data_IF_452323914724
#
_entry.id   IF_452323914724
#
_cell.length_a   1.000
_cell.length_b   1.000
_cell.length_c   1.000
_cell.angle_alpha   90.00
_cell.angle_beta   90.00
_cell.angle_gamma   90.00
#
_symmetry.space_group_name_H-M   'P 1'
#
loop_
_entity.id
_entity.type
_entity.pdbx_description
1 polymer ?
#
# COMPACT_ATOMS: atom_id res chain seq x y z
N UNK A 1 6.70 -9.29 -57.07
CA UNK A 1 7.77 -8.08 -56.40
C UNK A 1 6.72 -7.47 -55.85
N UNK A 2 7.30 -7.35 -54.00
CA UNK A 2 8.51 -8.32 -52.90
C UNK A 2 8.37 -7.78 -51.95
N UNK A 3 8.55 -8.09 -51.18
CA UNK A 3 8.65 -8.00 -49.43
C UNK A 3 7.61 -6.87 -48.69
N UNK A 4 7.56 -7.84 -47.03
CA UNK A 4 8.19 -8.78 -46.71
C UNK A 4 7.20 -8.65 -44.86
N UNK A 5 6.92 -9.67 -44.18
CA UNK A 5 7.31 -9.92 -42.64
C UNK A 5 5.96 -8.67 -42.07
N UNK A 6 5.64 -10.13 -40.78
CA UNK A 6 5.35 -9.37 -39.33
C UNK A 6 4.12 -10.07 -38.81
N UNK A 7 4.48 -11.30 -38.76
CA UNK A 7 3.59 -12.08 -37.66
C UNK A 7 3.43 -11.59 -36.28
N UNK A 8 3.22 -10.79 -35.62
CA UNK A 8 2.42 -10.40 -34.46
C UNK A 8 2.33 -11.63 -33.05
N UNK A 9 2.97 -12.08 -32.17
CA UNK A 9 2.67 -13.07 -31.50
C UNK A 9 1.49 -12.72 -30.39
N UNK A 10 0.38 -13.59 -30.17
CA UNK A 10 0.01 -13.86 -28.57
C UNK A 10 0.53 -13.06 -27.47
N UNK A 11 -0.65 -12.57 -26.21
CA UNK A 11 -0.91 -12.33 -25.15
C UNK A 11 0.08 -13.55 -24.06
N UNK A 12 1.11 -13.23 -24.03
CA UNK A 12 1.87 -13.63 -22.63
C UNK A 12 2.88 -13.04 -22.16
N UNK A 13 2.71 -12.90 -21.07
CA UNK A 13 3.97 -12.04 -20.02
C UNK A 13 3.13 -11.10 -19.33
N UNK A 14 2.66 -11.17 -18.38
CA UNK A 14 2.43 -9.81 -17.45
C UNK A 14 2.76 -10.11 -16.19
N UNK A 15 3.87 -10.27 -15.85
CA UNK A 15 4.86 -10.13 -14.61
C UNK A 15 5.74 -9.59 -14.78
N UNK A 16 5.85 -8.61 -13.98
CA UNK A 16 6.73 -7.28 -13.96
C UNK A 16 6.43 -6.37 -14.71
N UNK A 17 5.85 -5.41 -13.97
CA UNK A 17 5.49 -4.14 -14.27
C UNK A 17 5.51 -3.26 -12.89
N UNK A 18 6.40 -2.69 -12.16
CA UNK A 18 6.39 -1.34 -11.47
C UNK A 18 5.32 -0.17 -11.83
N UNK A 19 3.65 -0.53 -11.31
CA UNK A 19 2.84 -0.21 -11.75
C UNK A 19 2.62 1.15 -10.09
N UNK A 20 3.04 2.40 -10.98
CA UNK A 20 3.12 3.36 -10.15
C UNK A 20 1.56 3.60 -9.23
N UNK A 21 1.85 3.43 -7.84
CA UNK A 21 0.21 3.60 -7.35
C UNK A 21 -0.72 4.15 -7.68
N UNK A 22 -0.93 5.59 -7.91
CA UNK A 22 -1.69 6.15 -8.29
C UNK A 22 -2.81 5.82 -9.83
N UNK A 23 -1.91 4.75 -10.76
CA UNK A 23 -3.01 4.02 -11.86
C UNK A 23 -3.56 2.81 -11.25
N UNK A 24 -3.53 2.34 -9.78
CA UNK A 24 -4.01 1.25 -9.25
C UNK A 24 -5.46 1.49 -8.41
N UNK A 25 -5.54 2.54 -8.50
CA UNK A 25 -7.48 3.15 -8.08
C UNK A 25 -7.99 3.09 -9.61
N UNK A 26 -7.47 3.61 -10.32
CA UNK A 26 -8.56 3.74 -11.91
C UNK A 26 -8.33 2.44 -12.41
N UNK A 27 -7.49 1.45 -12.33
CA UNK A 27 -7.44 0.01 -12.90
C UNK A 27 -8.50 -0.37 -12.27
N UNK A 28 -8.31 -0.46 -10.98
CA UNK A 28 -9.63 -1.11 -9.99
C UNK A 28 -10.80 -0.80 -10.57
N UNK A 29 -11.11 0.74 -10.54
CA UNK A 29 -12.02 0.77 -11.34
C UNK A 29 -12.59 0.51 -11.93
N UNK A 30 -11.57 0.52 -13.11
CA UNK A 30 -11.89 0.20 -14.39
C UNK A 30 -12.00 -1.77 -14.64
N UNK A 31 -11.66 -2.25 -13.95
CA UNK A 31 -12.06 -4.02 -13.61
C UNK A 31 -13.06 -4.14 -12.84
N UNK A 32 -13.48 -3.62 -11.91
CA UNK A 32 -14.45 -3.71 -11.34
C UNK A 32 -15.60 -3.21 -12.12
N UNK A 33 -16.05 -2.46 -12.91
CA UNK A 33 -16.61 -2.38 -13.67
C UNK A 33 -16.79 -3.28 -15.22
N UNK A 34 -15.98 -4.03 -15.23
CA UNK A 34 -15.62 -4.97 -16.38
C UNK A 34 -16.33 -6.35 -15.97
N UNK A 35 -16.09 -6.15 -14.76
CA UNK A 35 -16.37 -7.72 -13.90
C UNK A 35 -18.26 -7.71 -13.29
N UNK A 36 -18.30 -6.83 -13.42
CA UNK A 36 -20.17 -6.76 -13.70
C UNK A 36 -20.72 -7.03 -14.99
N UNK A 37 -20.09 -6.74 -15.71
CA UNK A 37 -20.46 -6.84 -17.32
C UNK A 37 -19.96 -8.69 -17.58
N UNK A 38 -19.48 -9.48 -17.11
CA UNK A 38 -18.76 -10.59 -17.30
C UNK A 38 -19.93 -11.64 -16.16
N UNK A 39 -20.56 -11.04 -15.33
CA UNK A 39 -21.22 -12.18 -14.86
C UNK A 39 -23.01 -11.87 -15.30
N UNK A 40 -23.00 -11.67 -16.69
CA UNK A 40 -24.08 -11.96 -17.58
C UNK A 40 -23.67 -12.76 -18.87
N UNK A 41 -22.47 -13.30 -19.26
CA UNK A 41 -22.12 -13.87 -19.70
C UNK A 41 -21.67 -15.41 -19.91
N UNK A 42 -22.26 -16.51 -19.53
CA UNK A 42 -22.02 -17.63 -19.11
C UNK A 42 -20.84 -19.09 -19.68
N UNK A 43 -20.84 -19.86 -18.98
CA UNK A 43 -19.89 -20.86 -19.58
C UNK A 43 -19.76 -21.30 -21.28
N UNK A 44 -18.78 -21.79 -21.62
CA UNK A 44 -18.54 -23.45 -22.54
C UNK A 44 -17.31 -23.71 -22.30
N UNK A 45 -16.73 -24.93 -21.60
CA UNK A 45 -15.34 -25.46 -21.49
C UNK A 45 -15.52 -26.46 -23.28
N UNK A 46 -13.82 -26.57 -23.22
CA UNK A 46 -13.79 -28.35 -23.75
C UNK A 46 -12.22 -28.73 -23.35
N UNK A 47 -12.19 -29.46 -23.35
CA UNK A 47 -10.47 -30.29 -22.60
C UNK A 47 -9.97 -30.31 -24.02
N UNK A 48 -8.88 -31.68 -23.40
CA UNK A 48 -8.18 -32.64 -24.02
C UNK A 48 -6.52 -32.16 -24.61
N UNK A 49 -5.55 -33.12 -24.70
CA UNK A 49 -4.83 -34.34 -24.38
C UNK A 49 -3.30 -34.46 -24.04
N UNK A 50 -3.12 -35.17 -22.71
CA UNK A 50 -1.59 -35.70 -22.52
C UNK A 50 -0.60 -35.86 -23.54
N UNK A 51 0.98 -36.04 -23.41
CA UNK A 51 1.82 -36.87 -23.66
C UNK A 51 3.32 -36.48 -23.18
N UNK A 52 3.87 -37.15 -22.73
CA UNK A 52 4.77 -37.29 -21.14
C UNK A 52 6.18 -37.26 -21.63
N UNK A 53 7.22 -36.62 -21.15
CA UNK A 53 8.59 -37.00 -21.29
C UNK A 53 9.27 -36.79 -19.49
N UNK A 54 9.90 -37.56 -19.07
CA UNK A 54 10.54 -37.78 -17.91
C UNK A 54 12.37 -36.85 -17.48
N UNK A 55 12.16 -36.23 -16.34
CA UNK A 55 13.22 -36.37 -15.50
C UNK A 55 12.62 -35.55 -14.09
N UNK A 56 12.36 -36.81 -12.98
CA UNK A 56 11.84 -36.35 -11.77
C UNK A 56 13.33 -35.40 -10.96
N UNK A 57 13.11 -34.48 -10.55
CA UNK A 57 13.29 -33.62 -9.58
C UNK A 57 12.06 -32.98 -9.57
N UNK A 58 11.67 -33.38 -8.29
CA UNK A 58 10.58 -33.05 -7.21
C UNK A 58 10.49 -31.77 -6.54
N UNK A 59 11.13 -30.62 -7.50
CA UNK A 59 10.70 -29.08 -6.72
C UNK A 59 8.89 -28.96 -6.68
N UNK A 60 8.35 -29.61 -5.87
CA UNK A 60 6.73 -29.13 -5.90
C UNK A 60 6.56 -27.77 -5.96
N UNK A 61 6.59 -26.81 -7.19
CA UNK A 61 6.51 -25.41 -7.30
C UNK A 61 5.05 -25.23 -6.16
N UNK A 62 5.47 -23.87 -5.63
CA UNK A 62 4.08 -23.59 -4.58
C UNK A 62 2.68 -23.55 -5.39
N UNK A 63 2.55 -23.20 -6.77
CA UNK A 63 2.08 -23.51 -7.56
C UNK A 63 0.84 -25.02 -7.51
N UNK A 64 1.71 -26.12 -7.40
CA UNK A 64 0.53 -27.15 -7.43
C UNK A 64 0.55 -27.81 -6.30
N UNK A 65 0.43 -26.73 -5.20
CA UNK A 65 -0.03 -27.73 -4.00
C UNK A 65 -1.43 -27.99 -3.98
N UNK A 66 -2.19 -29.45 -3.85
CA UNK A 66 -2.95 -29.70 -3.68
C UNK A 66 -3.40 -28.92 -2.22
N UNK A 67 -4.95 -28.75 -1.87
CA UNK A 67 -5.41 -28.44 -0.79
C UNK A 67 -5.55 -28.96 0.51
N UNK A 68 -5.16 -30.24 0.15
CA UNK A 68 -4.67 -31.08 1.65
C UNK A 68 -3.01 -30.66 2.14
N UNK A 69 -2.37 -30.65 1.18
CA UNK A 69 -0.99 -29.62 1.41
C UNK A 69 -1.49 -28.69 2.04
N UNK A 70 -1.97 -27.98 2.28
CA UNK A 70 -1.89 -26.08 2.45
C UNK A 70 -2.55 -26.68 4.38
N UNK A 71 -3.78 -27.49 4.45
CA UNK A 71 -4.64 -28.08 5.31
C UNK A 71 -3.46 -28.54 6.23
N UNK A 72 -2.05 -29.10 5.88
CA UNK A 72 -0.99 -30.00 6.59
C UNK A 72 -0.12 -28.71 7.12
N UNK A 73 0.48 -28.10 6.56
CA UNK A 73 0.60 -26.92 6.57
C UNK A 73 0.18 -25.98 7.57
N UNK A 74 -1.25 -25.59 7.50
CA UNK A 74 -1.51 -24.84 8.66
C UNK A 74 -1.89 -25.40 9.79
N UNK A 75 -1.89 -26.94 10.13
CA UNK A 75 -2.07 -27.85 11.37
C UNK A 75 -0.69 -27.50 11.90
N UNK A 76 0.66 -28.01 10.93
CA UNK A 76 1.69 -28.08 11.70
C UNK A 76 2.24 -26.87 12.53
N UNK A 77 1.89 -25.56 11.67
CA UNK A 77 2.07 -23.93 11.94
C UNK A 77 1.69 -23.99 13.38
N UNK A 78 0.12 -24.56 13.28
CA UNK A 78 -0.60 -24.17 14.86
C UNK A 78 -0.36 -25.12 16.00
N UNK A 79 0.54 -26.66 15.58
CA UNK A 79 0.69 -27.43 16.65
C UNK A 79 2.23 -27.32 16.93
N UNK A 80 3.27 -27.00 16.20
CA UNK A 80 4.39 -27.31 15.91
C UNK A 80 4.98 -26.57 17.34
N UNK A 81 5.92 -26.78 17.95
CA UNK A 81 6.50 -25.91 19.12
C UNK A 81 8.12 -25.72 18.29
N UNK A 82 8.55 -26.44 17.29
CA UNK A 82 9.78 -25.91 16.57
C UNK A 82 9.58 -24.79 15.28
N UNK A 83 10.72 -23.88 16.13
CA UNK A 83 10.65 -22.71 15.61
C UNK A 83 10.87 -22.74 14.10
N UNK A 84 12.58 -23.25 13.81
CA UNK A 84 12.66 -23.94 12.31
C UNK A 84 11.54 -24.34 11.43
N UNK A 85 11.04 -25.50 12.18
CA UNK A 85 9.81 -25.73 11.05
C UNK A 85 9.02 -24.87 10.62
N UNK A 86 8.16 -24.04 11.72
CA UNK A 86 7.41 -22.68 11.69
C UNK A 86 7.94 -22.38 11.00
N UNK A 87 9.28 -21.51 11.04
CA UNK A 87 9.57 -20.36 9.98
C UNK A 87 9.79 -21.12 8.40
N UNK A 88 10.05 -22.33 7.98
CA UNK A 88 10.14 -22.99 6.93
C UNK A 88 8.51 -23.56 6.43
N UNK A 89 7.43 -23.53 7.43
CA UNK A 89 6.01 -23.61 6.79
C UNK A 89 6.03 -22.09 6.27
N UNK A 90 5.82 -20.93 7.21
CA UNK A 90 5.77 -20.39 6.76
C UNK A 90 6.43 -19.32 5.69
N UNK A 91 7.22 -19.74 5.34
CA UNK A 91 7.92 -19.16 3.79
C UNK A 91 7.24 -19.91 2.83
N UNK A 92 6.81 -21.37 3.29
CA UNK A 92 6.05 -22.43 1.82
C UNK A 92 4.49 -21.59 1.85
N UNK A 93 3.72 -20.80 3.24
CA UNK A 93 2.45 -20.32 2.98
C UNK A 93 2.67 -18.93 2.55
N UNK A 94 3.60 -18.11 2.70
CA UNK A 94 3.96 -17.21 2.03
C UNK A 94 4.03 -16.52 0.73
N UNK A 95 4.72 -17.94 -0.09
CA UNK A 95 5.09 -18.45 -1.49
C UNK A 95 3.48 -18.67 -2.11
N UNK A 96 2.90 -19.53 -1.22
CA UNK A 96 1.25 -20.08 -1.65
C UNK A 96 0.29 -19.32 -1.40
N UNK A 97 0.34 -18.21 -0.67
CA UNK A 97 -0.32 -17.07 -0.55
C UNK A 97 -0.20 -16.39 -1.97
N UNK A 98 0.82 -16.35 -2.62
CA UNK A 98 0.75 -15.04 -3.86
C UNK A 98 0.21 -15.93 -5.18
N UNK A 99 -0.49 -16.93 -5.28
CA UNK A 99 -1.40 -17.62 -6.01
C UNK A 99 -2.94 -16.87 -5.34
N UNK A 100 -4.05 -16.26 -6.15
CA UNK A 100 -5.41 -16.40 -6.01
C UNK A 100 -5.83 -17.13 -5.76
N UNK A 101 -6.13 -18.38 -6.58
CA UNK A 101 -6.43 -20.05 -5.85
C UNK A 101 -6.16 -20.33 -4.42
N UNK A 102 -5.19 -20.56 -4.04
CA UNK A 102 -4.57 -20.65 -2.64
C UNK A 102 -4.86 -19.66 -1.56
N UNK A 103 -5.68 -18.53 -1.58
CA UNK A 103 -5.71 -17.55 -0.91
C UNK A 103 -7.35 -18.00 -0.79
N UNK A 104 -8.34 -18.16 -1.23
CA UNK A 104 -8.96 -18.55 -0.86
C UNK A 104 -9.28 -19.54 -0.36
N UNK A 105 -8.59 -20.75 -0.62
CA UNK A 105 -8.23 -22.31 0.11
C UNK A 105 -7.80 -22.13 1.22
N UNK A 106 -6.81 -21.20 1.96
CA UNK A 106 -5.71 -20.72 3.48
C UNK A 106 -7.14 -20.24 4.06
N UNK A 107 -7.81 -19.68 3.20
CA UNK A 107 -9.19 -18.94 4.57
C UNK A 107 -9.85 -19.60 5.27
N UNK A 108 -10.14 -20.90 3.83
CA UNK A 108 -11.46 -21.46 4.32
C UNK A 108 -10.75 -22.44 5.19
N UNK A 109 -9.60 -22.42 5.06
CA UNK A 109 -8.93 -23.75 6.19
C UNK A 109 -8.52 -22.98 7.36
N UNK A 110 -9.06 -21.57 7.57
CA UNK A 110 -8.54 -20.95 8.73
C UNK A 110 -7.31 -20.39 8.86
N UNK A 111 -6.25 -20.51 8.15
CA UNK A 111 -5.46 -20.39 7.57
C UNK A 111 -4.81 -18.80 7.94
N UNK A 112 -5.31 -17.93 7.67
CA UNK A 112 -5.42 -16.43 8.43
C UNK A 112 -5.34 -16.11 9.43
N UNK A 113 -6.03 -17.18 10.35
CA UNK A 113 -6.10 -16.86 12.07
C UNK A 113 -4.62 -17.39 12.56
N UNK A 114 -4.19 -18.65 12.03
CA UNK A 114 -2.90 -19.14 12.17
C UNK A 114 -1.68 -18.55 12.10
N UNK A 115 -1.73 -17.74 11.00
CA UNK A 115 -0.76 -17.02 10.33
C UNK A 115 -0.98 -15.77 11.04
N UNK A 116 -1.41 -15.05 11.55
CA UNK A 116 -2.03 -13.94 12.27
C UNK A 116 -1.58 -14.02 13.55
N UNK A 117 -1.30 -15.16 14.37
CA UNK A 117 -0.97 -15.90 16.02
C UNK A 117 0.13 -15.32 15.73
N UNK A 118 1.07 -15.53 14.63
CA UNK A 118 2.17 -15.54 15.07
C UNK A 118 3.01 -14.33 14.81
N UNK A 119 2.04 -13.02 14.80
CA UNK A 119 2.73 -11.78 14.90
C UNK A 119 3.22 -11.65 16.25
N UNK A 120 2.57 -12.40 17.36
CA UNK A 120 2.71 -12.46 19.11
C UNK A 120 3.63 -13.41 19.33
N UNK A 121 4.57 -12.93 19.63
CA UNK A 121 5.89 -13.76 20.47
C UNK A 121 6.21 -14.57 19.73
N UNK A 122 5.98 -14.74 18.53
CA UNK A 122 7.48 -15.06 17.92
C UNK A 122 8.91 -14.93 17.44
N UNK A 123 9.60 -15.18 16.60
CA UNK A 123 10.82 -14.81 15.84
C UNK A 123 10.73 -13.39 15.23
N UNK A 124 11.66 -12.41 14.74
CA UNK A 124 11.67 -11.84 13.91
C UNK A 124 11.28 -11.98 12.87
N UNK A 125 12.00 -13.45 12.11
CA UNK A 125 12.02 -14.34 10.99
C UNK A 125 10.41 -14.52 10.73
N UNK A 126 10.18 -15.16 11.86
CA UNK A 126 8.82 -15.77 11.29
C UNK A 126 7.63 -14.53 11.43
N UNK A 127 7.85 -13.53 11.93
CA UNK A 127 6.97 -11.89 11.97
C UNK A 127 7.50 -11.62 10.34
N UNK A 128 8.48 -12.00 9.89
CA UNK A 128 8.84 -11.30 8.27
C UNK A 128 8.20 -11.98 7.30
N UNK A 129 7.91 -12.96 7.55
CA UNK A 129 6.88 -14.35 6.76
C UNK A 129 5.63 -14.27 6.71
N UNK A 130 5.00 -14.30 8.08
CA UNK A 130 4.03 -13.97 8.59
C UNK A 130 3.18 -13.11 7.86
N UNK A 131 4.01 -11.55 7.85
CA UNK A 131 3.57 -10.17 7.40
C UNK A 131 3.43 -10.42 5.80
N UNK A 132 4.90 -11.24 5.35
CA UNK A 132 4.64 -11.26 3.99
C UNK A 132 3.24 -12.29 3.36
N UNK A 133 3.14 -13.47 4.14
CA UNK A 133 1.92 -14.22 4.03
C UNK A 133 0.86 -13.43 3.69
N UNK A 134 0.52 -12.71 5.28
CA UNK A 134 -0.39 -11.47 4.95
C UNK A 134 -1.14 -10.43 4.08
N UNK A 135 0.66 -10.27 4.02
CA UNK A 135 0.04 -8.51 2.90
C UNK A 135 -0.49 -9.79 1.25
N UNK A 136 0.03 -11.22 1.27
CA UNK A 136 -0.42 -11.30 -0.39
C UNK A 136 -1.71 -11.72 -0.19
N UNK A 137 -2.60 -12.62 1.00
CA UNK A 137 -3.85 -12.50 1.24
C UNK A 137 -4.95 -11.61 1.35
N UNK A 138 -4.51 -10.15 1.43
CA UNK A 138 -5.04 -8.83 1.41
C UNK A 138 -5.05 -8.63 0.04
N UNK A 139 -4.71 -9.60 -0.94
CA UNK A 139 -5.07 -9.22 -2.41
C UNK A 139 -6.88 -9.83 -2.24
N UNK A 140 -7.23 -10.66 -1.48
CA UNK A 140 -8.61 -10.74 -1.68
C UNK A 140 -9.34 -10.24 -0.46
N UNK A 141 -10.52 -9.43 -1.13
CA UNK A 141 -11.33 -8.79 -0.19
C UNK A 141 -11.88 -9.22 1.02
N UNK A 142 -12.61 -10.53 0.50
CA UNK A 142 -13.25 -11.31 1.66
C UNK A 142 -11.37 -11.85 2.88
N UNK A 143 -10.40 -12.12 2.11
CA UNK A 143 -9.52 -12.34 3.38
C UNK A 143 -9.25 -11.19 4.05
N UNK A 144 -9.18 -9.53 3.87
CA UNK A 144 -8.81 -8.46 4.56
C UNK A 144 -10.31 -8.38 5.64
N UNK A 145 -11.70 -8.80 5.75
CA UNK A 145 -12.61 -9.04 6.58
C UNK A 145 -11.83 -10.01 7.23
N UNK A 146 -11.01 -10.42 7.55
CA UNK A 146 -10.51 -11.45 8.71
C UNK A 146 -8.97 -11.04 8.71
N UNK A 147 -8.16 -10.09 7.70
CA UNK A 147 -6.91 -9.53 8.36
C UNK A 147 -6.56 -8.43 9.33
N UNK A 148 -8.16 -7.46 9.01
CA UNK A 148 -8.34 -6.38 9.30
C UNK A 148 -8.48 -6.31 10.92
N UNK A 149 -8.47 -7.76 11.70
CA UNK A 149 -8.09 -8.31 13.16
C UNK A 149 -7.02 -7.94 13.42
N UNK A 150 -5.82 -7.89 12.50
CA UNK A 150 -4.94 -8.05 13.10
C UNK A 150 -3.58 -6.11 12.80
N UNK A 151 -4.53 -5.57 12.03
CA UNK A 151 -4.28 -4.31 11.79
C UNK A 151 -3.32 -3.62 13.03
N UNK A 152 -4.03 -3.63 14.06
CA UNK A 152 -3.38 -3.39 15.24
C UNK A 152 -2.04 -3.48 15.65
N UNK A 153 -2.07 -5.23 15.55
CA UNK A 153 -1.10 -5.68 16.08
C UNK A 153 0.50 -5.46 14.91
N UNK A 154 -0.41 -5.22 13.76
CA UNK A 154 0.93 -5.03 12.55
C UNK A 154 1.35 -3.50 13.32
N UNK A 155 0.88 -2.90 13.44
CA UNK A 155 0.93 -1.46 13.55
C UNK A 155 1.79 -1.28 14.83
N UNK A 156 1.30 -1.97 16.17
CA UNK A 156 1.94 -2.14 16.74
C UNK A 156 4.02 -2.71 16.91
N UNK A 157 3.57 -3.77 16.06
CA UNK A 157 4.94 -4.51 15.76
C UNK A 157 5.94 -3.56 14.84
N UNK A 158 5.49 -2.51 13.97
CA UNK A 158 5.97 -1.58 12.96
C UNK A 158 6.79 -0.66 14.14
N UNK A 159 6.14 -0.45 15.10
CA UNK A 159 6.48 0.27 16.37
C UNK A 159 7.60 0.19 17.26
N UNK A 160 7.54 -1.00 17.78
CA UNK A 160 8.30 -1.78 18.81
C UNK A 160 9.48 -2.61 17.87
N UNK A 161 9.75 -2.88 17.12
CA UNK A 161 10.93 -2.88 16.15
C UNK A 161 12.51 -2.16 15.91
N UNK A 162 13.35 -2.64 15.50
CA UNK A 162 14.68 -1.90 15.28
C UNK A 162 14.02 -1.01 14.09
N UNK A 163 14.27 -0.06 13.86
CA UNK A 163 14.11 1.13 12.98
C UNK A 163 14.67 0.33 11.37
N UNK A 164 13.83 0.57 9.91
CA UNK A 164 14.39 0.03 9.37
C UNK A 164 14.17 -1.51 8.94
N UNK A 165 14.17 -2.44 9.90
CA UNK A 165 14.25 -3.82 10.22
C UNK A 165 13.20 -4.62 8.57
N UNK A 166 13.53 -5.72 8.54
CA UNK A 166 12.94 -6.14 7.61
C UNK A 166 10.78 -6.69 8.10
N UNK A 167 10.86 -6.79 9.21
CA UNK A 167 9.63 -6.72 10.51
C UNK A 167 8.71 -5.52 10.15
N UNK A 168 9.22 -4.28 10.16
CA UNK A 168 8.77 -3.40 9.89
C UNK A 168 8.37 -2.77 8.41
N UNK A 169 9.20 -3.08 7.51
CA UNK A 169 9.08 -3.15 6.06
C UNK A 169 7.91 -3.95 5.94
N UNK A 170 8.28 -5.49 6.20
CA UNK A 170 6.73 -6.28 6.13
C UNK A 170 5.40 -5.97 6.49
N UNK A 171 5.39 -5.18 7.85
CA UNK A 171 4.14 -4.70 8.58
C UNK A 171 3.74 -3.54 7.61
N UNK A 172 4.92 -2.53 7.57
CA UNK A 172 4.54 -1.28 6.27
C UNK A 172 3.64 -1.48 4.52
N UNK A 173 4.48 -2.49 4.36
CA UNK A 173 3.22 -3.29 2.78
C UNK A 173 2.04 -4.06 3.40
N UNK A 174 1.91 -4.41 4.38
CA UNK A 174 0.61 -4.97 4.91
C UNK A 174 -0.41 -3.51 5.15
N UNK A 175 0.01 -2.80 5.71
CA UNK A 175 -0.78 -1.72 6.19
C UNK A 175 -0.93 -0.71 4.68
N UNK A 176 0.12 -0.96 3.71
CA UNK A 176 -0.35 0.28 2.43
C UNK A 176 -1.28 -0.73 1.71
N UNK A 177 -1.51 -2.37 1.81
CA UNK A 177 -2.23 -2.73 1.21
C UNK A 177 -4.10 -2.72 1.90
N UNK A 178 -3.72 -2.53 3.27
CA UNK A 178 -5.25 -3.03 3.82
C UNK A 178 -5.92 -0.98 4.00
N UNK A 179 -4.95 -0.41 3.37
CA UNK A 179 -5.28 1.15 3.18
C UNK A 179 -5.49 1.46 2.06
N UNK A 180 -5.41 0.68 0.69
CA UNK A 180 -6.33 1.05 -0.56
C UNK A 180 -7.45 1.70 -0.52
N UNK A 181 -8.18 0.89 0.25
CA UNK A 181 -9.28 1.48 0.49
C UNK A 181 -10.26 1.83 1.74
N UNK A 182 -11.13 2.90 1.69
CA UNK A 182 -11.64 3.69 3.07
C UNK A 182 -11.68 2.41 4.14
N UNK A 183 -11.92 1.54 3.81
CA UNK A 183 -12.67 0.62 4.73
C UNK A 183 -12.24 0.23 5.99
N UNK A 184 -10.71 0.38 6.49
CA UNK A 184 -10.18 0.35 7.32
C UNK A 184 -9.71 1.74 7.89
N UNK A 185 -9.41 2.54 7.02
CA UNK A 185 -8.48 3.84 7.26
C UNK A 185 -8.93 4.17 8.73
N UNK A 186 -10.16 4.60 9.93
CA UNK A 186 -10.25 4.53 10.83
C UNK A 186 -9.47 3.44 11.94
N UNK A 187 -8.71 2.41 11.38
CA UNK A 187 -7.77 1.37 11.90
C UNK A 187 -6.45 1.45 12.18
N UNK A 188 -6.30 2.33 10.76
CA UNK A 188 -4.94 2.87 10.49
C UNK A 188 -4.39 4.25 11.34
N UNK A 189 -4.85 5.30 11.31
CA UNK A 189 -5.39 6.27 11.56
C UNK A 189 -5.10 6.48 13.41
N UNK A 190 -5.39 5.65 13.69
CA UNK A 190 -5.21 5.32 15.22
C UNK A 190 -3.14 5.43 15.73
N UNK A 191 -2.81 5.18 14.75
CA UNK A 191 -1.42 4.63 14.78
C UNK A 191 -0.52 6.52 13.46
N UNK A 192 -1.50 6.79 13.20
CA UNK A 192 -0.72 7.88 12.33
C UNK A 192 0.63 8.53 13.10
N UNK A 193 1.19 8.52 14.00
CA UNK A 193 2.32 9.28 14.47
C UNK A 193 4.17 8.21 14.69
N UNK A 194 3.24 7.21 14.34
CA UNK A 194 4.68 5.99 13.82
C UNK A 194 5.04 5.92 12.31
N UNK A 195 4.03 6.42 11.45
CA UNK A 195 3.94 6.46 9.99
C UNK A 195 4.65 7.99 9.95
N UNK A 196 4.36 9.18 10.69
CA UNK A 196 5.44 10.38 10.61
C UNK A 196 6.41 10.55 11.30
N UNK A 197 7.13 9.84 12.19
CA UNK A 197 8.19 9.64 12.80
C UNK A 197 9.01 8.58 12.08
N UNK A 198 8.55 7.23 11.02
CA UNK A 198 9.61 6.95 10.45
C UNK A 198 9.24 7.71 8.61
N UNK A 199 8.86 8.41 8.42
CA UNK A 199 9.04 9.57 7.53
C UNK A 199 10.42 10.48 7.64
N UNK A 200 10.68 10.88 9.17
CA UNK A 200 11.73 11.91 9.54
C UNK A 200 13.04 10.73 9.98
N UNK A 201 13.23 9.60 10.68
CA UNK A 201 13.97 8.68 10.55
C UNK A 201 14.21 7.50 10.10
N UNK A 202 13.60 7.46 8.82
CA UNK A 202 13.51 5.63 8.15
C UNK A 202 14.54 6.33 7.36
N UNK A 203 14.79 5.21 6.53
CA UNK A 203 15.67 5.17 5.35
C UNK A 203 14.82 5.43 4.50
N UNK A 204 14.95 5.36 2.69
CA UNK A 204 14.53 5.74 1.45
C UNK A 204 13.55 5.11 1.66
N UNK A 205 13.36 3.46 2.03
CA UNK A 205 12.72 2.58 1.72
C UNK A 205 11.65 2.63 2.60
N UNK A 206 11.75 3.29 3.84
CA UNK A 206 11.19 3.37 5.22
C UNK A 206 10.28 4.62 4.99
N UNK A 207 11.18 5.65 4.39
CA UNK A 207 10.57 6.93 4.19
C UNK A 207 8.97 6.84 2.77
N UNK A 208 9.57 5.90 1.77
CA UNK A 208 8.18 5.90 0.56
C UNK A 208 7.32 4.87 1.26
N UNK A 209 7.50 3.64 2.38
CA UNK A 209 6.26 2.72 2.56
C UNK A 209 5.15 3.61 3.84
N UNK A 210 5.83 4.61 4.50
CA UNK A 210 5.17 5.52 5.27
C UNK A 210 4.29 6.88 4.84
N UNK A 211 5.12 7.04 2.93
CA UNK A 211 4.30 7.84 3.22
C UNK A 211 3.05 7.59 1.22
N UNK A 212 3.38 6.00 1.24
CA UNK A 212 2.38 6.08 1.00
C UNK A 212 1.04 5.24 1.49
N UNK A 213 1.20 4.79 2.56
CA UNK A 213 0.22 4.81 3.96
C UNK A 213 -0.51 6.22 4.27
N UNK A 214 0.53 7.83 4.08
CA UNK A 214 -0.24 8.60 4.41
C UNK A 214 -0.79 9.27 3.39
N UNK A 215 -0.37 9.07 1.98
CA UNK A 215 -1.13 9.21 0.79
C UNK A 215 -2.09 8.87 0.82
N UNK A 216 -2.48 7.11 1.04
CA UNK A 216 -3.69 6.55 0.94
C UNK A 216 -4.54 7.04 2.19
N UNK A 217 -4.25 7.75 3.20
CA UNK A 217 -5.04 7.86 3.76
C UNK A 217 -5.79 9.50 3.44
N UNK A 218 -4.45 10.42 3.53
CA UNK A 218 -4.80 11.40 3.13
C UNK A 218 -6.01 11.84 1.71
N UNK A 219 -6.13 10.72 0.51
CA UNK A 219 -7.47 10.79 -0.53
C UNK A 219 -8.64 10.35 0.50
N UNK A 220 -8.53 9.54 1.89
CA UNK A 220 -10.52 9.88 1.84
C UNK A 220 -10.12 11.41 2.65
N UNK A 221 -11.75 11.81 2.21
CA UNK A 221 -11.87 13.00 2.98
C UNK A 221 -12.41 12.96 4.37
N UNK A 222 -12.62 11.62 5.18
CA UNK A 222 -12.96 11.28 6.12
C UNK A 222 -12.11 11.59 7.27
N UNK A 223 -10.85 11.14 6.44
CA UNK A 223 -9.02 11.28 7.26
C UNK A 223 -8.99 13.03 7.68
N UNK A 224 -9.44 13.78 6.57
CA UNK A 224 -8.87 15.23 6.36
C UNK A 224 -8.42 15.56 8.14
N UNK A 225 -9.69 15.99 8.28
CA UNK A 225 -9.79 16.41 10.10
C UNK A 225 -8.63 15.89 10.89
N UNK A 226 -8.34 14.87 11.04
CA UNK A 226 -7.61 13.83 11.86
C UNK A 226 -5.91 14.39 11.33
N UNK A 227 -6.05 14.02 10.12
CA UNK A 227 -4.48 14.62 9.27
C UNK A 227 -3.85 15.59 9.72
N UNK A 228 -5.00 16.62 9.78
CA UNK A 228 -4.88 18.36 9.96
C UNK A 228 -4.64 18.43 10.83
N UNK A 229 -5.09 17.85 11.96
CA UNK A 229 -4.96 18.41 13.81
C UNK A 229 -3.85 17.55 14.06
N UNK A 230 -3.28 16.15 13.42
CA UNK A 230 -2.07 15.57 14.11
C UNK A 230 -1.05 16.50 13.77
N UNK A 231 -0.18 16.00 15.41
CA UNK A 231 1.23 16.87 15.42
C UNK A 231 2.31 15.84 14.56
N UNK A 232 3.39 16.86 13.88
CA UNK A 232 4.15 16.38 13.17
C UNK A 232 5.24 17.02 13.01
N UNK A 233 6.82 16.26 13.36
CA UNK A 233 8.17 16.85 13.50
C UNK A 233 8.00 18.14 12.76
N UNK A 234 8.99 19.06 12.97
CA UNK A 234 9.39 20.57 12.55
C UNK A 234 9.69 20.30 11.10
N UNK A 235 10.76 19.19 10.81
CA UNK A 235 11.44 18.66 9.60
C UNK A 235 10.98 18.33 8.70
N UNK A 236 9.20 18.19 9.19
CA UNK A 236 8.75 17.86 7.95
C UNK A 236 8.09 18.65 6.51
N UNK A 237 8.56 20.15 6.58
CA UNK A 237 8.50 20.80 5.31
C UNK A 237 10.21 20.44 4.89
N UNK A 238 10.91 20.29 5.52
CA UNK A 238 12.59 19.75 4.58
C UNK A 238 12.43 18.51 3.72
N UNK A 239 11.33 17.53 3.48
CA UNK A 239 11.20 16.85 2.69
C UNK A 239 11.12 17.23 1.03
N UNK A 240 10.66 18.52 0.81
CA UNK A 240 9.79 19.28 -0.02
C UNK A 240 10.92 20.09 -0.82
N UNK A 241 12.12 19.39 -1.13
CA UNK A 241 13.09 20.16 -2.32
C UNK A 241 13.84 19.39 -3.12
N UNK A 242 14.80 19.98 -4.11
CA UNK A 242 15.14 19.13 -5.20
C UNK A 242 15.93 18.05 -4.87
N UNK A 243 16.87 18.15 -3.49
CA UNK A 243 17.61 16.90 -3.50
C UNK A 243 17.35 15.58 -2.57
N UNK A 244 15.75 16.21 -2.77
CA UNK A 244 15.74 14.87 -1.51
C UNK A 244 15.03 13.45 -2.79
N UNK A 245 15.09 12.15 -2.49
CA UNK A 245 14.91 11.18 -3.63
C UNK A 245 13.62 11.43 -4.63
N UNK A 246 13.31 11.17 -5.66
CA UNK A 246 12.19 11.55 -6.67
C UNK A 246 11.09 11.06 -5.88
N UNK A 247 11.29 9.79 -5.40
CA UNK A 247 9.84 8.82 -5.34
C UNK A 247 9.49 9.26 -3.97
N UNK A 248 10.29 9.88 -3.11
CA UNK A 248 10.17 10.49 -1.61
C UNK A 248 8.75 12.00 -2.26
N UNK A 249 9.63 12.59 -3.06
CA UNK A 249 9.00 14.11 -3.15
C UNK A 249 7.94 13.67 -3.81
N UNK A 250 7.74 12.83 -4.99
CA UNK A 250 6.24 12.87 -5.39
C UNK A 250 4.98 12.62 -4.39
N UNK A 251 5.58 11.37 -3.64
CA UNK A 251 4.50 10.95 -2.51
C UNK A 251 4.14 11.99 -1.28
N UNK A 252 5.44 12.61 -0.87
CA UNK A 252 4.92 14.09 -0.24
C UNK A 252 4.56 14.80 -0.43
N UNK A 253 4.34 15.47 -1.99
CA UNK A 253 3.97 16.56 -2.87
C UNK A 253 2.64 15.87 -2.99
N UNK A 254 2.61 14.45 -3.14
CA UNK A 254 0.33 14.09 -3.50
C UNK A 254 -0.01 14.06 -2.08
N UNK A 255 0.71 13.41 -1.04
CA UNK A 255 0.06 13.65 -0.11
C UNK A 255 -0.88 15.34 0.50
N UNK A 256 0.12 16.16 0.63
CA UNK A 256 -0.50 17.82 0.63
C UNK A 256 -1.24 18.19 -0.67
N UNK A 257 -0.75 17.91 -1.52
CA UNK A 257 -1.94 17.74 -2.89
C UNK A 257 -3.53 17.51 -2.06
N UNK A 258 -3.59 16.11 -2.16
CA UNK A 258 -4.86 15.22 -1.30
C UNK A 258 -5.19 16.75 -0.03
N UNK A 259 -4.62 16.82 0.81
CA UNK A 259 -4.88 17.11 1.85
C UNK A 259 -5.42 18.75 1.36
N UNK A 260 -4.66 19.57 0.66
CA UNK A 260 -4.82 21.12 -0.10
C UNK A 260 -6.49 21.15 -1.01
N UNK A 261 -6.68 20.23 -1.52
CA UNK A 261 -8.29 20.00 -2.23
C UNK A 261 -9.02 19.71 -1.25
N UNK A 262 -8.95 18.88 -0.25
CA UNK A 262 -9.89 18.53 0.79
C UNK A 262 -10.32 20.40 1.53
N UNK A 263 -8.81 20.88 1.86
CA UNK A 263 -9.22 21.89 2.49
C UNK A 263 -9.71 22.84 1.67
N UNK A 264 -9.60 23.58 0.15
CA UNK A 264 -10.61 24.25 -0.52
C UNK A 264 -11.94 23.93 -0.98
N UNK A 265 -12.12 22.32 -0.68
CA UNK A 265 -13.77 21.94 -0.68
C UNK A 265 -14.60 22.22 0.41
N UNK A 266 -13.78 22.18 1.80
CA UNK A 266 -14.12 22.45 2.97
C UNK A 266 -13.90 23.99 3.22
N UNK A 267 -13.95 25.22 2.31
CA UNK A 267 -13.60 26.56 2.94
C UNK A 267 -14.78 27.18 4.06
N UNK A 268 -15.95 26.45 4.48
CA UNK A 268 -17.18 26.54 5.21
C UNK A 268 -16.57 26.09 6.88
N UNK A 269 -15.74 25.26 6.86
CA UNK A 269 -15.98 24.59 8.04
C UNK A 269 -14.30 24.76 8.68
N UNK A 270 -12.78 25.02 8.11
CA UNK A 270 -11.89 25.15 8.42
C UNK A 270 -11.70 26.29 9.05
N UNK A 271 -12.26 27.66 9.69
CA UNK A 271 -11.78 28.40 10.73
C UNK A 271 -12.32 27.88 11.88
N UNK A 272 -12.87 27.15 11.67
CA UNK A 272 -13.86 26.18 13.71
C UNK A 272 -12.73 25.28 14.15
N UNK A 273 -11.51 25.14 13.69
CA UNK A 273 -10.75 24.29 14.61
C UNK A 273 -9.52 25.18 15.08
N UNK A 274 -9.13 25.02 16.16
CA UNK A 274 -8.41 25.32 16.72
C UNK A 274 -7.09 24.39 16.32
N UNK A 275 -5.92 24.55 15.67
CA UNK A 275 -4.63 23.41 15.78
C UNK A 275 -3.96 24.33 16.19
N UNK A 276 -2.84 22.83 16.67
CA UNK A 276 -2.34 22.94 17.50
C UNK A 276 -0.70 23.48 16.73
N UNK A 277 0.00 24.23 17.17
CA UNK A 277 1.64 24.38 16.44
C UNK A 277 2.41 23.98 15.97
N UNK A 278 2.52 22.72 16.23
CA UNK A 278 2.59 21.53 15.52
C UNK A 278 1.96 20.20 14.65
N UNK A 279 1.08 21.06 14.56
CA UNK A 279 0.15 20.18 13.48
C UNK A 279 0.72 20.08 12.14
N UNK A 280 0.13 19.14 11.43
CA UNK A 280 0.27 19.05 10.08
C UNK A 280 -0.33 20.57 9.21
N UNK A 281 -1.54 21.06 9.66
CA UNK A 281 -2.24 22.17 9.46
C UNK A 281 -1.19 23.22 9.67
N UNK A 282 -0.93 23.56 10.86
CA UNK A 282 -0.24 24.60 11.03
C UNK A 282 1.26 24.82 9.87
N UNK A 283 2.13 23.30 9.98
CA UNK A 283 3.64 23.27 9.48
C UNK A 283 3.13 23.94 7.81
N UNK A 284 2.28 22.97 7.28
CA UNK A 284 2.30 23.39 5.80
C UNK A 284 1.19 23.75 5.47
N UNK A 285 0.92 25.13 6.15
CA UNK A 285 -0.73 25.54 5.61
C UNK A 285 -0.67 27.01 6.01
N UNK A 286 -0.24 27.15 7.24
CA UNK A 286 -0.66 28.36 8.17
C UNK A 286 0.90 29.23 8.53
N UNK A 287 1.91 28.42 8.85
CA UNK A 287 3.45 28.90 8.41
C UNK A 287 4.47 28.36 7.38
N UNK A 288 3.84 28.16 5.95
CA UNK A 288 4.19 27.61 4.97
C UNK A 288 4.84 28.51 4.66
N UNK A 289 6.01 29.28 4.89
CA UNK A 289 6.71 30.71 4.66
C UNK A 289 7.54 29.35 3.47
N UNK A 290 8.73 28.45 4.46
CA UNK A 290 9.65 27.32 4.00
C UNK A 290 9.03 26.89 2.47
N UNK A 291 7.86 26.46 2.59
CA UNK A 291 7.25 25.40 1.51
C UNK A 291 6.75 25.95 0.80
N UNK A 292 6.42 27.75 1.02
CA UNK A 292 5.79 28.04 -0.23
C UNK A 292 7.43 28.25 -1.10
N UNK A 293 7.99 28.93 -0.87
CA UNK A 293 9.72 28.66 -1.06
C UNK A 293 10.02 27.90 -1.81
N UNK A 294 10.39 26.40 -1.44
CA UNK A 294 10.40 25.23 -2.16
C UNK A 294 9.22 24.71 -2.72
N UNK A 295 8.29 24.58 -2.98
CA UNK A 295 7.40 25.12 -4.31
C UNK A 295 7.26 25.53 -5.35
N UNK A 296 7.56 26.87 -5.39
CA UNK A 296 8.44 27.94 -6.31
C UNK A 296 9.50 26.93 -6.94
N UNK A 297 10.68 26.69 -6.40
CA UNK A 297 12.07 26.10 -7.02
C UNK A 297 11.49 24.97 -7.68
N UNK A 298 10.68 23.48 -6.77
CA UNK A 298 10.36 22.77 -7.33
C UNK A 298 9.66 23.31 -8.99
N UNK A 299 8.44 23.93 -9.02
CA UNK A 299 7.89 24.52 -10.25
C UNK A 299 9.19 24.34 -11.49
N UNK A 300 10.23 24.73 -11.22
CA UNK A 300 11.25 24.82 -12.10
C UNK A 300 12.30 22.85 -12.18
N UNK A 301 11.41 22.19 -11.24
CA UNK A 301 12.10 20.43 -11.54
C UNK A 301 11.98 20.29 -12.53
N UNK A 302 12.67 19.45 -13.27
CA UNK A 302 12.72 18.83 -14.77
C UNK A 302 11.73 17.72 -14.79
N UNK A 303 11.57 16.96 -13.43
CA UNK A 303 10.25 15.37 -13.51
C UNK A 303 9.02 16.35 -13.45
N UNK A 304 8.07 16.07 -14.88
CA UNK A 304 6.85 16.21 -14.43
C UNK A 304 5.95 16.01 -13.52
N UNK A 305 6.08 15.00 -13.26
CA UNK A 305 5.03 14.69 -11.63
C UNK A 305 5.19 15.45 -10.97
N UNK A 306 6.28 15.50 -10.33
CA UNK A 306 7.00 16.68 -9.54
C UNK A 306 6.36 18.11 -10.01
N UNK A 307 6.43 18.48 -10.79
CA UNK A 307 5.80 19.64 -11.50
C UNK A 307 3.70 19.75 -11.39
N UNK A 308 3.39 18.61 -11.73
CA UNK A 308 2.20 18.01 -11.51
C UNK A 308 1.24 18.40 -10.72
N UNK A 309 2.14 17.71 -9.06
CA UNK A 309 1.94 17.76 -8.03
C UNK A 309 2.12 18.79 -7.60
N UNK A 310 2.95 19.97 -7.62
CA UNK A 310 3.14 20.70 -7.32
C UNK A 310 2.21 22.29 -7.74
N UNK A 311 1.89 21.87 -8.99
CA UNK A 311 0.81 22.64 -9.51
C UNK A 311 -0.64 22.56 -8.95
N UNK A 312 -1.23 21.32 -8.80
CA UNK A 312 -2.50 20.50 -7.74
C UNK A 312 -2.25 21.45 -6.62
N UNK A 313 -1.53 21.60 -5.89
CA UNK A 313 -0.86 22.37 -4.36
C UNK A 313 -1.27 23.78 -4.29
N UNK A 314 -0.63 24.56 -5.21
CA UNK A 314 -0.97 25.81 -5.96
C UNK A 314 -2.22 26.08 -6.15
N UNK A 315 -2.74 25.64 -7.37
CA UNK A 315 -4.44 26.03 -7.45
C UNK A 315 -5.49 25.66 -6.34
N UNK A 316 -5.00 24.46 -5.44
CA UNK A 316 -5.71 24.19 -4.16
C UNK A 316 -5.59 24.94 -3.15
N UNK A 317 -4.53 25.80 -2.67
CA UNK A 317 -3.67 26.59 -1.70
C UNK A 317 -4.53 27.06 -0.95
N UNK A 318 -4.90 26.97 0.55
CA UNK A 318 -5.82 27.90 1.56
C UNK A 318 -5.95 29.24 1.04
N UNK A 319 -7.12 30.45 1.06
CA UNK A 319 -6.86 31.59 0.91
C UNK A 319 -5.93 32.13 -0.23
N UNK A 320 -6.07 31.36 -1.54
CA UNK A 320 -6.11 31.79 -2.82
C UNK A 320 -7.41 32.49 -3.26
N UNK A 321 -7.83 33.49 -2.83
CA UNK A 321 -8.74 34.17 -3.75
C UNK A 321 -8.96 34.01 -4.82
N UNK A 322 -10.08 33.17 -6.12
CA UNK A 322 -10.06 33.36 -7.53
C UNK A 322 -9.39 34.61 -8.26
N UNK A 323 -8.46 34.44 -8.81
CA UNK A 323 -7.95 36.00 -9.81
C UNK A 323 -9.76 36.83 -10.63
N UNK A 324 -10.36 37.11 -10.05
CA UNK A 324 -11.44 38.18 -10.29
C UNK A 324 -10.87 38.88 -12.28
N UNK A 325 -10.74 37.83 -12.92
CA UNK A 325 -10.43 38.48 -14.52
C UNK A 325 -11.88 39.19 -14.55
N UNK A 326 -11.64 40.69 -14.20
CA UNK A 326 -12.47 41.29 -14.41
C UNK A 326 -12.01 41.92 -15.63
N UNK A 327 -12.80 41.49 -16.80
CA UNK A 327 -12.51 41.93 -18.42
C UNK A 327 -13.33 43.59 -18.36
#
# INVERSE_FOLDING_TARGET
MGLMRGNSPAMRSLLGLTVSIGLGYCVYRVVRAHQRKKQHQGCVGTGSIRGPSASEKVSVSASDLEPHHLEKLIDILATSSDISLQEQVLVTLCNSAAFSRNQDIIRNLGGIAVIGNILSGCSQQAKVHALNALNNLSMNLQNQEIIKDYINQTCNNICSTSLNSEVQLAGLRLVINMSVTDNYHNLVVAHLPIFLFLLEEGNTNTQIYSLKVLVNLSANPDMTTILLTSKAPQSLTSIFNSCINRDILVRALTFVANLSKQLKSDSGCNGLFDYDKNSIYNLLFEDASSLQDNLAALFQYPNVEVKEQVSRILINWPGLRPLNYRI
#
